data_IF_418945559853
#
_entry.id   IF_418945559853
#
_cell.length_a   1.000
_cell.length_b   1.000
_cell.length_c   1.000
_cell.angle_alpha   90.00
_cell.angle_beta   90.00
_cell.angle_gamma   90.00
#
_symmetry.space_group_name_H-M   'P 1'
#
loop_
_entity.id
_entity.type
_entity.pdbx_description
1 polymer ?
#
# COMPACT_ATOMS: atom_id res chain seq x y z
N UNK A 1 -3.35 -22.65 -11.68
CA UNK A 1 -3.53 -21.41 -12.66
C UNK A 1 -2.43 -20.17 -12.68
N UNK A 2 -2.03 -20.23 -14.51
CA UNK A 2 -0.99 -19.60 -14.38
C UNK A 2 -0.84 -17.84 -13.98
N UNK A 3 0.16 -17.40 -13.15
CA UNK A 3 0.14 -15.61 -13.34
C UNK A 3 -0.65 -14.89 -14.38
N UNK A 4 -0.41 -15.02 -15.69
CA UNK A 4 -1.44 -14.36 -16.92
C UNK A 4 -2.30 -14.70 -16.98
N UNK A 5 -3.45 -15.81 -16.45
CA UNK A 5 -4.47 -15.78 -16.20
C UNK A 5 -5.18 -14.83 -15.71
N UNK A 6 -4.82 -14.63 -14.59
CA UNK A 6 -5.08 -13.76 -12.99
C UNK A 6 -4.43 -12.34 -14.06
N UNK A 7 -3.80 -11.98 -14.30
CA UNK A 7 -3.66 -10.19 -14.41
C UNK A 7 -4.37 -10.50 -16.18
N UNK A 8 -4.94 -11.24 -16.80
CA UNK A 8 -6.68 -11.04 -17.51
C UNK A 8 -7.82 -10.66 -16.52
N UNK A 9 -7.80 -11.64 -15.62
CA UNK A 9 -9.33 -10.97 -14.81
C UNK A 9 -9.37 -9.77 -14.43
N UNK A 10 -8.00 -9.30 -14.45
CA UNK A 10 -8.14 -7.71 -13.58
C UNK A 10 -8.59 -6.47 -14.29
N UNK A 11 -9.93 -6.05 -13.79
CA UNK A 11 -10.45 -5.34 -14.63
C UNK A 11 -9.51 -3.74 -15.16
N UNK A 12 -8.63 -3.91 -15.38
CA UNK A 12 -7.39 -2.43 -15.73
C UNK A 12 -8.08 -1.37 -15.60
N UNK A 13 -9.03 -1.01 -16.85
CA UNK A 13 -9.66 0.26 -16.55
C UNK A 13 -10.59 0.64 -16.01
N UNK A 14 -11.00 -0.60 -14.38
CA UNK A 14 -11.75 0.09 -13.61
C UNK A 14 -10.49 0.71 -12.45
N UNK A 15 -9.38 -0.05 -12.41
CA UNK A 15 -8.26 0.44 -11.57
C UNK A 15 -7.82 1.67 -12.08
N UNK A 16 -7.67 1.67 -13.48
CA UNK A 16 -6.67 3.03 -13.93
C UNK A 16 -7.67 4.59 -13.18
N UNK A 17 -9.63 3.97 -13.66
CA UNK A 17 -10.56 5.16 -12.86
C UNK A 17 -10.41 5.65 -11.61
N UNK A 18 -10.05 4.38 -10.55
CA UNK A 18 -9.93 4.62 -9.36
C UNK A 18 -8.95 5.53 -9.05
N UNK A 19 -7.50 4.89 -9.85
CA UNK A 19 -6.07 5.52 -9.54
C UNK A 19 -6.12 6.80 -9.90
N UNK A 20 -7.33 7.60 -10.60
CA UNK A 20 -7.04 8.76 -10.80
C UNK A 20 -7.69 9.86 -10.21
N UNK A 21 -8.51 8.73 -9.61
CA UNK A 21 -8.95 9.62 -7.77
C UNK A 21 -8.89 8.92 -6.43
N UNK A 22 -8.30 8.53 -6.65
CA UNK A 22 -7.42 7.83 -5.49
C UNK A 22 -7.01 8.96 -4.77
N UNK A 23 -6.69 8.71 -3.39
CA UNK A 23 -6.06 10.10 -2.41
C UNK A 23 -5.59 8.93 -1.29
N UNK A 24 -4.23 8.90 -0.96
CA UNK A 24 -3.55 7.83 0.09
C UNK A 24 -3.88 9.07 1.16
N UNK A 25 -3.79 8.23 2.73
CA UNK A 25 -4.36 8.23 3.73
C UNK A 25 -3.13 9.61 4.08
N UNK A 26 -3.22 10.84 5.36
CA UNK A 26 -3.07 11.35 5.81
C UNK A 26 -1.44 11.08 6.66
N UNK A 27 -1.38 9.50 7.17
CA UNK A 27 -0.15 9.42 7.41
C UNK A 27 0.60 8.58 6.28
N UNK A 28 0.37 8.66 5.10
CA UNK A 28 1.06 7.49 3.91
C UNK A 28 1.84 8.91 3.38
N UNK A 29 0.58 10.24 3.20
CA UNK A 29 1.14 11.76 2.92
C UNK A 29 2.55 12.02 3.50
N UNK A 30 2.66 11.98 4.62
CA UNK A 30 3.87 12.46 5.61
C UNK A 30 5.34 11.82 5.10
N UNK A 31 5.21 10.68 4.77
CA UNK A 31 6.58 9.71 4.58
C UNK A 31 6.81 10.24 3.49
N UNK A 32 8.23 10.03 3.08
CA UNK A 32 9.17 10.18 2.25
C UNK A 32 8.81 10.09 0.69
N UNK A 33 9.07 10.75 -0.28
CA UNK A 33 8.46 10.02 -1.20
C UNK A 33 9.89 8.90 -1.69
N UNK A 34 10.72 9.34 -1.42
CA UNK A 34 12.57 8.82 -2.68
C UNK A 34 12.72 7.42 -1.98
N UNK A 35 12.46 7.05 -1.18
CA UNK A 35 12.46 5.51 -0.81
C UNK A 35 11.45 4.68 -1.44
N UNK A 36 10.04 5.17 -2.07
CA UNK A 36 9.53 4.70 -3.01
C UNK A 36 9.88 4.19 -4.45
N UNK A 37 10.49 5.88 -4.84
CA UNK A 37 11.39 5.58 -6.41
C UNK A 37 12.18 4.32 -6.61
N UNK A 38 12.76 4.20 -5.20
CA UNK A 38 14.22 3.60 -4.98
C UNK A 38 13.29 1.86 -5.01
N UNK A 39 12.63 1.95 -4.61
CA UNK A 39 12.04 0.65 -4.18
C UNK A 39 11.21 -0.17 -5.26
N UNK A 40 11.41 0.61 -6.58
CA UNK A 40 10.31 0.12 -8.21
C UNK A 40 11.43 -0.71 -8.32
N UNK A 41 10.81 -1.69 -8.77
CA UNK A 41 11.17 -2.49 -9.84
C UNK A 41 11.86 -1.72 -10.92
N UNK A 42 13.21 -2.40 -11.48
CA UNK A 42 13.60 -2.35 -12.06
C UNK A 42 14.22 -3.63 -13.74
N UNK A 43 13.53 -3.50 -14.77
CA UNK A 43 12.46 -2.58 -15.82
C UNK A 43 11.61 -2.36 -14.62
N UNK A 44 10.56 -1.19 -15.13
CA UNK A 44 9.56 -0.34 -14.91
C UNK A 44 8.49 -1.46 -15.51
N UNK A 45 7.34 -2.68 -15.01
CA UNK A 45 6.21 -3.10 -15.51
C UNK A 45 5.46 -2.03 -16.41
N UNK A 46 4.71 -2.80 -17.37
CA UNK A 46 4.16 -2.22 -18.52
C UNK A 46 3.11 -1.46 -17.58
N UNK A 47 2.51 -2.28 -16.84
CA UNK A 47 1.17 -1.63 -16.25
C UNK A 47 1.44 -0.14 -15.04
N UNK A 48 2.69 -0.42 -14.21
CA UNK A 48 2.81 0.92 -13.03
C UNK A 48 3.41 1.97 -14.56
N UNK A 49 4.06 2.13 -15.37
CA UNK A 49 4.23 2.68 -16.44
C UNK A 49 2.96 3.74 -17.01
N UNK A 50 2.00 2.66 -17.33
CA UNK A 50 0.48 3.28 -17.43
C UNK A 50 0.18 4.06 -16.69
N UNK A 51 -0.20 3.47 -15.11
CA UNK A 51 -0.79 4.24 -14.05
C UNK A 51 0.08 5.24 -13.50
N UNK A 52 2.10 5.36 -13.92
CA UNK A 52 2.24 6.45 -13.35
C UNK A 52 2.37 7.65 -14.70
N UNK A 53 2.16 7.31 -15.68
CA UNK A 53 1.73 8.40 -16.82
C UNK A 53 0.06 9.20 -16.95
N UNK A 54 -0.82 8.10 -15.99
CA UNK A 54 -2.18 8.52 -16.31
C UNK A 54 -2.37 9.35 -14.85
N UNK A 55 -1.11 9.67 -14.22
CA UNK A 55 -1.11 11.47 -13.26
C UNK A 55 -0.11 12.17 -14.06
N UNK A 56 -0.93 13.50 -14.44
CA UNK A 56 0.47 14.14 -14.73
C UNK A 56 0.73 15.12 -13.97
N UNK A 57 1.22 14.72 -12.51
CA UNK A 57 1.82 15.30 -11.64
C UNK A 57 3.11 15.56 -11.69
N UNK A 58 3.70 16.84 -11.56
CA UNK A 58 4.87 17.74 -11.66
C UNK A 58 5.73 16.89 -10.71
N UNK A 59 5.07 15.81 -10.04
CA UNK A 59 6.72 15.21 -8.86
C UNK A 59 6.22 13.68 -8.92
N UNK A 60 7.43 13.10 -9.75
CA UNK A 60 7.34 11.42 -9.69
C UNK A 60 7.36 10.86 -8.70
N UNK A 61 8.61 11.10 -7.78
CA UNK A 61 8.52 10.43 -6.66
C UNK A 61 7.09 10.53 -5.48
N UNK A 62 6.65 11.64 -5.64
CA UNK A 62 5.16 11.49 -4.80
C UNK A 62 3.71 10.94 -5.49
N UNK A 63 4.16 10.84 -7.20
CA UNK A 63 3.57 9.60 -7.66
C UNK A 63 3.53 8.66 -7.51
N UNK A 64 4.95 8.41 -7.56
CA UNK A 64 5.18 6.77 -7.44
C UNK A 64 5.03 5.98 -5.87
N UNK A 65 5.12 7.22 -4.86
CA UNK A 65 4.71 6.89 -3.33
C UNK A 65 2.93 6.47 -3.44
N UNK A 66 2.51 7.56 -4.34
CA UNK A 66 1.12 7.40 -3.81
C UNK A 66 0.57 6.29 -4.87
N UNK A 67 1.14 5.94 -6.01
CA UNK A 67 0.80 4.44 -6.46
C UNK A 67 1.47 3.25 -5.52
N UNK A 68 2.22 3.59 -4.95
CA UNK A 68 2.31 2.17 -3.76
C UNK A 68 1.33 2.20 -3.07
N UNK A 69 0.83 3.21 -2.47
CA UNK A 69 -0.41 3.34 -1.75
C UNK A 69 -1.58 3.04 -2.00
N UNK A 70 -1.84 3.19 -3.29
CA UNK A 70 -3.08 2.45 -4.29
C UNK A 70 -2.84 1.13 -4.30
N UNK A 71 -1.74 0.49 -4.71
CA UNK A 71 -1.42 -0.91 -5.17
C UNK A 71 -1.24 -1.59 -3.60
N UNK A 72 -1.31 -1.38 -2.29
CA UNK A 72 -1.69 -1.66 -1.07
C UNK A 72 -3.06 -1.72 -0.76
N UNK A 73 -3.43 -0.87 -0.80
CA UNK A 73 -5.09 -0.54 -0.70
C UNK A 73 -5.69 -1.41 -1.90
N UNK A 74 -5.41 -1.99 -2.63
CA UNK A 74 -5.92 -3.04 -4.09
C UNK A 74 -5.55 -4.59 -3.14
N UNK A 75 -4.33 -4.60 -2.56
CA UNK A 75 -4.37 -6.03 -2.62
C UNK A 75 -4.94 -6.38 -1.17
N UNK A 76 -5.57 -5.22 -0.31
CA UNK A 76 -6.08 -5.45 0.89
C UNK A 76 -7.55 -5.65 1.26
N UNK A 77 -8.16 -4.42 0.38
CA UNK A 77 -9.36 -4.30 0.25
C UNK A 77 -9.89 -5.60 -1.23
N UNK A 78 -9.22 -5.56 -2.05
CA UNK A 78 -9.65 -6.75 -3.16
C UNK A 78 -8.99 -7.72 -3.27
N UNK A 79 -7.76 -8.11 -2.37
CA UNK A 79 -6.58 -9.02 -2.48
C UNK A 79 -6.26 -9.63 -3.71
N UNK A 80 -5.79 -8.21 -4.43
CA UNK A 80 -4.95 -8.11 -5.86
C UNK A 80 -3.74 -8.12 -5.33
N UNK A 81 -2.60 -9.07 -5.53
CA UNK A 81 -1.05 -8.69 -5.01
C UNK A 81 -0.18 -7.91 -6.46
N UNK A 82 -0.78 -6.56 -6.54
CA UNK A 82 0.09 -5.92 -7.52
C UNK A 82 1.67 -5.50 -7.10
N UNK A 83 1.45 -5.32 -6.30
CA UNK A 83 2.64 -5.17 -5.43
C UNK A 83 4.20 -5.46 -5.63
N UNK A 84 3.75 -6.50 -5.74
CA UNK A 84 5.09 -7.69 -6.01
C UNK A 84 5.38 -7.82 -7.54
N UNK A 85 4.57 -7.15 -8.29
CA UNK A 85 5.14 -7.06 -9.80
C UNK A 85 5.70 -5.42 -9.49
N UNK A 86 5.56 -4.55 -8.76
CA UNK A 86 6.01 -3.04 -8.88
C UNK A 86 7.08 -3.00 -8.26
N UNK A 87 7.59 -3.65 -6.84
CA UNK A 87 8.41 -3.02 -6.03
C UNK A 87 9.12 -3.97 -5.27
N UNK A 88 10.14 -3.98 -5.14
CA UNK A 88 11.44 -5.09 -3.92
C UNK A 88 11.16 -4.85 -2.61
N UNK A 89 9.83 -4.81 -2.35
CA UNK A 89 9.43 -5.66 -0.76
C UNK A 89 10.15 -6.40 -0.09
N UNK A 90 10.57 -7.48 -0.71
CA UNK A 90 10.53 -8.58 0.09
C UNK A 90 12.49 -8.95 0.46
N UNK A 91 13.16 -7.86 -0.39
CA UNK A 91 14.48 -8.06 -0.37
C UNK A 91 14.83 -7.11 1.29
N UNK A 92 16.15 -8.01 1.77
CA UNK A 92 16.74 -7.14 2.86
C UNK A 92 17.14 -5.72 3.12
N UNK A 93 17.80 -5.69 2.15
CA UNK A 93 17.75 -4.02 1.60
C UNK A 93 16.97 -3.32 1.06
N UNK A 94 15.82 -3.56 1.31
CA UNK A 94 14.40 -2.93 0.69
C UNK A 94 14.39 -0.89 0.96
N UNK A 95 14.48 -0.36 0.47
CA UNK A 95 14.84 1.22 0.78
C UNK A 95 13.33 1.73 1.65
N UNK A 96 12.41 1.18 1.12
CA UNK A 96 10.96 1.57 1.97
C UNK A 96 10.95 1.78 3.40
N UNK A 97 10.26 2.23 4.04
CA UNK A 97 10.23 2.48 5.54
C UNK A 97 9.92 1.54 6.28
N UNK A 98 10.82 1.25 7.51
CA UNK A 98 9.79 -0.31 7.78
C UNK A 98 8.94 -0.47 8.54
N UNK A 99 8.24 1.12 8.80
CA UNK A 99 7.08 0.84 8.99
C UNK A 99 5.70 0.70 7.96
N UNK A 100 6.01 0.91 6.79
CA UNK A 100 5.47 0.23 5.59
C UNK A 100 5.96 -1.30 5.00
N UNK A 101 7.05 -1.91 5.49
CA UNK A 101 7.62 -3.26 5.33
C UNK A 101 6.94 -4.09 6.26
N UNK A 102 7.18 -3.52 7.94
CA UNK A 102 6.17 -4.41 8.53
C UNK A 102 4.62 -4.12 8.43
N UNK A 103 4.13 -3.74 7.70
CA UNK A 103 2.53 -3.60 7.43
C UNK A 103 2.04 -4.04 5.89
N UNK A 104 3.13 -5.05 5.09
CA UNK A 104 3.13 -5.72 4.06
C UNK A 104 3.28 -6.97 3.96
N UNK A 105 2.11 -7.57 4.29
CA UNK A 105 2.32 -9.50 5.20
C UNK A 105 3.06 -9.96 4.01
N UNK A 106 3.70 -11.34 3.89
CA UNK A 106 4.30 -12.26 3.10
C UNK A 106 2.99 -12.99 2.13
N UNK A 107 3.31 -12.95 0.79
CA UNK A 107 2.41 -13.16 -0.18
C UNK A 107 2.26 -15.11 0.31
N UNK A 108 2.18 -15.67 1.48
CA UNK A 108 1.95 -16.45 2.16
C UNK A 108 0.98 -16.78 3.15
N UNK A 109 1.42 -15.38 3.88
CA UNK A 109 0.45 -15.14 5.03
C UNK A 109 -1.22 -14.72 4.55
N UNK A 110 -2.04 -15.52 4.33
CA UNK A 110 -3.50 -15.01 4.67
C UNK A 110 -4.02 -14.12 5.25
N UNK A 111 -3.35 -13.04 5.82
CA UNK A 111 -3.37 -11.93 6.68
C UNK A 111 -4.30 -11.12 5.92
N UNK A 112 -5.93 -11.19 6.55
CA UNK A 112 -7.00 -10.00 6.99
C UNK A 112 -5.90 -9.10 7.19
N UNK A 113 -5.28 -7.58 6.58
CA UNK A 113 -4.77 -6.38 6.49
C UNK A 113 -5.75 -5.51 7.96
N UNK A 114 -5.06 -5.35 9.09
CA UNK A 114 -5.58 -4.73 10.57
C UNK A 114 -5.78 -3.27 10.25
N UNK A 115 -5.76 -3.15 9.49
CA UNK A 115 -6.08 -1.05 8.73
C UNK A 115 -6.93 -0.61 9.22
N UNK A 116 -8.52 -1.30 9.61
CA UNK A 116 -9.41 -0.24 10.19
C UNK A 116 -9.69 -0.62 11.87
N UNK A 117 -8.36 -1.29 12.53
CA UNK A 117 -8.77 -1.60 14.01
C UNK A 117 -7.08 -1.14 14.57
N UNK A 118 -6.30 -0.92 14.00
CA UNK A 118 -5.27 -0.44 14.80
C UNK A 118 -4.88 1.43 15.01
N UNK A 119 -5.87 1.89 14.22
CA UNK A 119 -5.75 3.29 14.55
C UNK A 119 -7.04 3.80 15.49
N UNK A 120 -7.79 2.88 15.30
CA UNK A 120 -8.68 3.65 16.93
C UNK A 120 -8.28 2.92 18.30
N UNK A 121 -7.18 2.24 18.66
CA UNK A 121 -7.15 1.58 19.80
C UNK A 121 -6.25 2.58 20.85
N UNK A 122 -6.21 4.51 20.29
CA UNK A 122 -5.19 5.07 21.57
C UNK A 122 -6.58 6.11 21.70
N UNK A 123 -7.79 5.95 22.09
CA UNK A 123 -8.36 6.67 23.49
C UNK A 123 -9.40 5.87 23.53
N UNK A 124 -9.56 4.80 24.62
CA UNK A 124 -9.95 4.90 26.19
C UNK A 124 -9.54 3.63 26.97
N UNK A 125 -8.25 4.24 27.68
CA UNK A 125 -8.45 3.41 28.90
C UNK A 125 -8.39 4.44 29.54
N UNK A 126 -10.00 5.14 30.07
CA UNK A 126 -10.61 5.73 31.22
C UNK A 126 -10.51 4.71 32.18
N UNK A 127 -9.17 5.97 33.43
CA UNK A 127 -9.12 5.60 34.83
C UNK A 127 -10.25 5.38 35.80
N UNK A 128 -10.50 4.23 35.91
CA UNK A 128 -11.86 3.54 36.74
C UNK A 128 -10.88 2.90 38.36
N UNK A 129 -9.99 3.63 39.04
CA UNK A 129 -9.40 2.99 39.93
C UNK A 129 -10.08 3.73 41.55
N UNK A 130 -11.38 3.74 41.41
CA UNK A 130 -12.53 4.44 42.40
C UNK A 130 -13.02 3.12 43.16
N UNK A 131 -12.12 2.98 44.37
CA UNK A 131 -12.82 2.54 45.92
C UNK A 131 -13.78 1.69 45.93
N UNK A 132 -13.27 0.36 46.47
CA UNK A 132 -14.63 0.20 47.48
C UNK A 132 -13.45 -0.85 48.69
N UNK A 133 -13.61 -0.56 49.90
CA UNK A 133 -14.72 0.01 50.96
C UNK A 133 -15.89 -0.98 50.38
N UNK A 134 -16.33 -2.06 51.01
CA UNK A 134 -16.29 -2.72 52.52
C UNK A 134 -15.50 -4.05 53.09
#
# INVERSE_FOLDING_TARGET
MGLEDELKRIEWQRLMGEWKSFEPDKVFKKLDPVPFTKALIHPIPRFVELFLSARKDRDKDLTTRNLYAFLLDKRYFERLNLLHFAFHIFEEQSPLPKEIIARTPFPHEEGIPNFRYSLSSRSILVDYNILGHE
#
